data_IF_258984371304
#
_entry.id   IF_258984371304
#
_cell.length_a   1.000
_cell.length_b   1.000
_cell.length_c   1.000
_cell.angle_alpha   90.00
_cell.angle_beta   90.00
_cell.angle_gamma   90.00
#
_symmetry.space_group_name_H-M   'P 1'
#
loop_
_entity.id
_entity.type
_entity.pdbx_description
1 polymer ?
#
# COMPACT_ATOMS: atom_id res chain seq x y z
N UNK A 1 30.86 15.97 -9.79
CA UNK A 1 31.16 14.28 -10.46
C UNK A 1 30.92 13.48 -9.48
N UNK A 2 31.24 13.97 -8.02
CA UNK A 2 30.79 12.72 -7.06
C UNK A 2 29.20 13.03 -6.79
N UNK A 3 28.60 13.68 -6.76
CA UNK A 3 27.05 13.89 -6.14
C UNK A 3 25.86 13.68 -6.73
N UNK A 4 26.53 13.38 -8.29
CA UNK A 4 25.06 13.14 -9.67
C UNK A 4 25.90 11.28 -9.35
N UNK A 5 26.83 10.47 -9.16
CA UNK A 5 26.75 9.77 -8.52
C UNK A 5 25.66 9.10 -6.88
N UNK A 6 26.91 9.59 -6.23
CA UNK A 6 25.64 9.21 -4.83
C UNK A 6 24.19 9.62 -5.10
N UNK A 7 23.89 10.90 -5.84
CA UNK A 7 22.32 10.41 -5.96
C UNK A 7 21.70 9.49 -7.08
N UNK A 8 22.52 9.23 -7.92
CA UNK A 8 21.64 7.84 -8.57
C UNK A 8 22.09 6.23 -7.83
N UNK A 9 23.23 6.63 -6.79
CA UNK A 9 22.91 5.32 -5.82
C UNK A 9 21.99 5.31 -4.97
N UNK A 10 21.63 6.31 -4.30
CA UNK A 10 20.69 6.69 -3.82
C UNK A 10 19.09 6.79 -4.20
N UNK A 11 19.01 6.50 -5.53
CA UNK A 11 17.73 6.27 -5.96
C UNK A 11 17.59 4.74 -6.37
N UNK A 12 18.55 4.05 -6.55
CA UNK A 12 18.48 2.56 -7.22
C UNK A 12 18.57 1.98 -5.33
N UNK A 13 19.28 2.66 -4.43
CA UNK A 13 18.73 1.73 -2.80
C UNK A 13 17.53 1.86 -2.54
N UNK A 14 16.63 3.42 -2.86
CA UNK A 14 15.26 3.58 -2.62
C UNK A 14 14.74 2.83 -3.33
N UNK A 15 14.57 2.59 -4.60
CA UNK A 15 14.04 1.75 -5.74
C UNK A 15 14.12 0.05 -4.96
N UNK A 16 15.38 -0.28 -4.89
CA UNK A 16 15.56 -1.64 -4.14
C UNK A 16 14.80 -1.93 -2.90
N UNK A 17 14.64 -0.98 -1.96
CA UNK A 17 13.94 -1.00 -0.74
C UNK A 17 12.49 -1.14 -0.94
N UNK A 18 12.20 0.19 -2.10
CA UNK A 18 10.54 0.00 -2.24
C UNK A 18 9.98 -1.89 -2.66
N UNK A 19 10.70 -2.23 -3.66
CA UNK A 19 10.96 -3.66 -4.25
C UNK A 19 10.83 -4.51 -2.95
N UNK A 20 11.80 -4.08 -1.79
CA UNK A 20 11.47 -5.33 -0.73
C UNK A 20 10.40 -5.01 0.14
N UNK A 21 9.86 -4.24 0.72
CA UNK A 21 8.66 -3.55 1.65
C UNK A 21 7.04 -4.27 1.14
N UNK A 22 7.50 -3.71 -0.34
CA UNK A 22 6.11 -3.92 -1.03
C UNK A 22 6.41 -5.32 -1.25
N UNK A 23 6.88 -6.10 -1.66
CA UNK A 23 7.66 -7.88 -1.89
C UNK A 23 6.46 -8.31 -0.28
N UNK A 24 7.14 -7.72 0.68
CA UNK A 24 6.73 -8.27 2.14
C UNK A 24 5.41 -8.04 2.32
N UNK A 25 4.94 -6.49 1.80
CA UNK A 25 3.30 -6.49 2.22
C UNK A 25 2.40 -7.43 1.18
N UNK A 26 2.81 -7.30 0.10
CA UNK A 26 2.23 -8.25 -1.00
C UNK A 26 2.14 -9.75 -0.87
N UNK A 27 3.14 -10.44 -0.03
CA UNK A 27 2.85 -11.65 0.52
C UNK A 27 2.12 -11.91 1.90
N UNK A 28 2.12 -10.96 2.47
CA UNK A 28 1.42 -11.12 3.59
C UNK A 28 -0.08 -10.61 3.49
N UNK A 29 -0.56 -10.00 2.26
CA UNK A 29 -2.01 -9.40 1.91
C UNK A 29 -2.56 -10.74 1.09
N UNK A 30 -1.24 -11.57 0.52
CA UNK A 30 -1.85 -13.05 -0.69
C UNK A 30 -2.29 -13.60 0.65
N UNK A 31 -1.36 -14.08 2.34
CA UNK A 31 -1.78 -14.78 3.05
C UNK A 31 -3.16 -14.57 3.85
N UNK A 32 -3.36 -13.53 3.69
CA UNK A 32 -4.70 -12.82 4.15
C UNK A 32 -5.79 -12.99 3.12
N UNK A 33 -5.45 -12.91 1.90
CA UNK A 33 -6.47 -13.38 0.80
C UNK A 33 -6.97 -15.04 1.09
N UNK A 34 -6.17 -15.40 0.94
CA UNK A 34 -6.08 -17.07 1.04
C UNK A 34 -6.82 -17.39 2.42
N UNK A 35 -6.50 -17.01 3.58
CA UNK A 35 -7.34 -17.33 4.89
C UNK A 35 -8.64 -16.85 4.62
N UNK A 36 -9.50 -15.42 3.96
CA UNK A 36 -10.79 -15.09 3.63
C UNK A 36 -10.68 -16.25 3.23
N UNK A 37 -10.67 -16.64 2.04
CA UNK A 37 -11.35 -17.69 1.11
C UNK A 37 -11.81 -18.95 2.06
N UNK A 38 -10.56 -19.54 2.35
CA UNK A 38 -10.78 -20.37 3.16
C UNK A 38 -11.50 -20.85 4.18
N UNK A 39 -11.50 -19.71 5.26
CA UNK A 39 -12.59 -19.40 6.47
C UNK A 39 -13.95 -18.90 6.52
N UNK A 40 -13.87 -17.63 5.22
CA UNK A 40 -14.61 -16.84 5.27
C UNK A 40 -15.47 -17.65 3.88
N UNK A 41 -15.28 -17.86 3.02
CA UNK A 41 -16.19 -18.26 1.91
C UNK A 41 -16.81 -19.06 2.03
N UNK A 42 -16.71 -20.62 3.12
CA UNK A 42 -17.87 -21.20 3.65
C UNK A 42 -19.03 -20.90 4.27
N UNK A 43 -18.79 -19.82 4.99
CA UNK A 43 -19.86 -18.72 5.70
C UNK A 43 -20.35 -18.18 4.68
N UNK A 44 -19.97 -17.46 3.72
CA UNK A 44 -20.40 -16.53 2.88
C UNK A 44 -21.41 -17.82 2.00
N UNK A 45 -20.77 -18.64 1.21
CA UNK A 45 -22.01 -19.69 0.45
C UNK A 45 -23.14 -20.67 1.34
N UNK A 46 -22.88 -20.23 2.37
CA UNK A 46 -24.33 -20.89 3.39
C UNK A 46 -25.01 -19.74 4.10
N UNK A 47 -24.28 -18.55 3.76
CA UNK A 47 -25.82 -17.08 3.92
C UNK A 47 -25.14 -16.68 5.41
N UNK A 48 -24.40 -17.18 6.24
CA UNK A 48 -23.74 -16.82 7.40
C UNK A 48 -23.13 -14.94 7.49
N UNK A 49 -22.74 -14.36 6.49
CA UNK A 49 -22.30 -13.56 6.79
C UNK A 49 -22.90 -12.64 5.52
N UNK A 50 -22.55 -10.90 5.88
CA UNK A 50 -23.33 -10.06 4.80
C UNK A 50 -22.68 -10.30 3.62
N UNK A 51 -22.82 -10.64 2.15
CA UNK A 51 -22.60 -10.97 0.99
C UNK A 51 -22.05 -9.95 0.08
N UNK A 52 -22.23 -8.47 0.56
CA UNK A 52 -22.07 -7.54 0.18
C UNK A 52 -20.71 -6.98 0.91
N UNK A 53 -20.69 -7.23 1.98
CA UNK A 53 -19.18 -6.68 2.71
C UNK A 53 -18.08 -7.69 2.61
N UNK A 54 -18.58 -8.87 2.48
CA UNK A 54 -17.42 -9.98 1.97
C UNK A 54 -17.18 -9.61 0.62
N UNK A 55 -17.60 -8.81 -0.65
CA UNK A 55 -17.13 -8.63 -2.06
C UNK A 55 -16.07 -7.86 -1.83
N UNK A 56 -17.18 -6.49 -0.77
CA UNK A 56 -16.34 -5.27 -1.11
C UNK A 56 -14.96 -5.60 -0.34
N UNK A 57 -14.67 -6.87 1.13
CA UNK A 57 -13.59 -6.79 1.56
C UNK A 57 -12.73 -7.50 0.07
N UNK A 58 -13.22 -8.69 -0.04
CA UNK A 58 -11.91 -9.09 -1.58
C UNK A 58 -11.61 -8.37 -2.37
N UNK A 59 -12.23 -7.92 -2.63
CA UNK A 59 -12.30 -6.52 -3.93
C UNK A 59 -10.91 -5.85 -3.64
N UNK A 60 -11.17 -5.09 -2.07
CA UNK A 60 -10.26 -4.70 -1.43
C UNK A 60 -9.15 -4.83 -1.36
N UNK A 61 -8.92 -6.10 -1.02
CA UNK A 61 -7.51 -7.15 -0.82
C UNK A 61 -7.02 -7.22 -1.95
N UNK A 62 -8.00 -7.47 -3.38
CA UNK A 62 -6.85 -7.81 -4.93
C UNK A 62 -6.85 -6.42 -5.13
N UNK A 63 -7.53 -5.64 -4.85
CA UNK A 63 -7.01 -3.96 -5.36
C UNK A 63 -5.61 -3.89 -4.24
N UNK A 64 -5.27 -3.96 -3.45
CA UNK A 64 -4.10 -3.89 -2.45
C UNK A 64 -2.76 -4.83 -3.16
N UNK A 65 -3.25 -5.87 -3.28
CA UNK A 65 -2.28 -7.42 -4.20
C UNK A 65 -2.04 -6.39 -5.37
N UNK A 66 -2.97 -5.95 -6.10
CA UNK A 66 -2.33 -5.31 -7.67
C UNK A 66 -1.60 -3.73 -7.45
N UNK A 67 -2.42 -3.12 -6.29
CA UNK A 67 -1.44 -1.94 -6.20
C UNK A 67 0.27 -2.14 -6.08
N UNK A 68 0.63 -3.54 -4.91
CA UNK A 68 1.64 -3.75 -4.14
C UNK A 68 2.80 -4.35 -5.83
N UNK A 69 1.73 -4.78 -6.41
CA UNK A 69 2.21 -5.63 -7.61
C UNK A 69 3.22 -4.61 -8.63
N UNK A 70 2.23 -3.68 -8.93
CA UNK A 70 2.18 -2.41 -9.86
C UNK A 70 3.56 -1.75 -9.22
N UNK A 71 3.70 -1.62 -7.57
CA UNK A 71 4.83 -1.06 -7.26
C UNK A 71 6.00 -1.33 -7.13
N UNK A 72 5.54 -2.96 -7.22
CA UNK A 72 6.79 -3.25 -7.07
C UNK A 72 7.76 -3.15 -8.87
N UNK A 73 6.67 -3.22 -9.84
CA UNK A 73 7.52 -3.41 -10.91
C UNK A 73 7.95 -2.31 -11.65
N UNK A 74 7.10 -0.72 -10.78
CA UNK A 74 7.67 0.26 -11.51
C UNK A 74 9.06 0.21 -10.78
N UNK A 75 9.02 0.28 -9.23
CA UNK A 75 10.40 -0.15 -8.70
C UNK A 75 11.77 -0.84 -9.19
N UNK A 76 11.31 -2.00 -9.40
CA UNK A 76 12.24 -2.93 -9.72
C UNK A 76 12.52 -2.68 -11.17
N UNK A 77 12.10 -2.06 -12.23
CA UNK A 77 12.70 -1.78 -13.44
C UNK A 77 13.91 -0.64 -13.91
N UNK A 78 13.72 0.28 -12.42
CA UNK A 78 15.28 1.09 -12.41
C UNK A 78 16.28 0.73 -12.11
N UNK A 79 15.87 -0.77 -11.77
CA UNK A 79 17.52 -1.27 -11.62
C UNK A 79 17.45 -2.47 -12.90
N UNK A 80 16.75 -2.69 -13.37
CA UNK A 80 16.91 -3.51 -14.26
C UNK A 80 16.83 -3.75 -15.60
N UNK A 81 16.16 -2.39 -15.70
CA UNK A 81 16.43 -1.86 -17.18
C UNK A 81 17.12 -0.53 -17.40
N UNK A 82 17.87 -0.46 -18.79
CA UNK A 82 18.47 0.62 -18.91
C UNK A 82 17.28 1.66 -19.48
N UNK A 83 17.83 2.75 -18.51
CA UNK A 83 16.59 3.96 -18.86
C UNK A 83 17.55 5.45 -17.94
N UNK A 84 16.91 6.60 -18.97
CA UNK A 84 17.76 7.67 -18.67
C UNK A 84 16.98 8.26 -17.03
N UNK A 85 17.84 9.16 -16.49
CA UNK A 85 17.51 9.98 -15.37
C UNK A 85 15.88 10.39 -15.05
N UNK A 86 15.43 10.66 -16.24
CA UNK A 86 14.05 11.67 -16.71
C UNK A 86 13.13 9.77 -16.39
N UNK A 87 13.39 8.66 -16.98
CA UNK A 87 12.50 7.32 -16.41
C UNK A 87 12.63 6.92 -15.41
N UNK A 88 13.80 7.02 -15.12
CA UNK A 88 13.71 6.49 -13.73
C UNK A 88 13.01 6.86 -12.58
N UNK A 89 13.03 8.77 -12.66
CA UNK A 89 12.55 9.86 -11.92
C UNK A 89 10.65 9.36 -11.90
N UNK A 90 10.14 9.65 -13.27
CA UNK A 90 8.86 8.95 -13.41
C UNK A 90 7.92 7.85 -13.25
N UNK A 91 8.92 6.31 -13.77
CA UNK A 91 9.31 5.22 -13.16
C UNK A 91 8.82 5.30 -11.31
N UNK A 92 9.63 5.87 -10.71
CA UNK A 92 9.99 6.33 -9.26
C UNK A 92 8.51 6.86 -8.67
N UNK A 93 7.92 8.08 -9.50
CA UNK A 93 6.91 8.86 -8.95
C UNK A 93 5.67 7.47 -9.21
N UNK A 94 5.61 7.19 -9.65
CA UNK A 94 4.42 6.03 -10.83
C UNK A 94 4.65 5.06 -9.71
N UNK A 95 5.62 4.45 -9.17
CA UNK A 95 5.81 3.32 -7.82
C UNK A 95 5.47 3.82 -6.93
N UNK A 96 6.12 5.26 -6.46
CA UNK A 96 5.20 5.53 -4.87
C UNK A 96 3.48 6.13 -5.17
N UNK A 97 2.86 6.31 -6.23
CA UNK A 97 1.73 6.05 -6.28
C UNK A 97 0.99 5.60 -5.93
N UNK A 98 1.46 4.04 -6.50
CA UNK A 98 1.08 2.58 -6.01
C UNK A 98 1.22 1.93 -5.21
N UNK A 99 2.46 2.45 -4.35
CA UNK A 99 2.42 2.14 -2.74
C UNK A 99 1.50 2.89 -2.09
N UNK A 100 1.18 4.45 -2.07
CA UNK A 100 0.35 4.80 -1.13
C UNK A 100 -1.04 4.43 -1.30
N UNK A 101 -1.78 4.18 -3.05
CA UNK A 101 -3.01 3.61 -3.09
C UNK A 101 -2.74 1.92 -2.20
N UNK A 102 -2.23 1.19 -2.66
CA UNK A 102 -1.87 -0.16 -1.88
C UNK A 102 -1.71 0.24 -0.17
N UNK A 103 -1.31 1.26 0.43
CA UNK A 103 -1.38 1.44 1.55
C UNK A 103 -2.58 1.87 2.31
N UNK A 104 -3.86 2.70 1.08
CA UNK A 104 -4.87 2.90 1.58
C UNK A 104 -5.88 1.82 1.71
N UNK A 105 -5.68 1.29 0.82
CA UNK A 105 -6.54 -0.09 0.68
C UNK A 105 -6.02 -1.11 1.93
N UNK A 106 -4.76 -1.25 2.36
CA UNK A 106 -4.47 -2.48 3.11
C UNK A 106 -4.97 -1.81 4.65
N UNK A 107 -4.87 -0.67 4.80
CA UNK A 107 -5.33 0.32 6.25
C UNK A 107 -6.63 -0.48 6.39
N UNK A 108 -7.33 0.09 5.25
CA UNK A 108 -8.83 -1.02 5.27
C UNK A 108 -9.00 -2.28 5.38
N UNK A 109 -8.57 -3.38 4.98
CA UNK A 109 -8.43 -4.33 4.95
C UNK A 109 -8.81 -4.68 6.84
N UNK A 110 -8.24 -4.70 7.76
CA UNK A 110 -8.97 -5.07 9.05
C UNK A 110 -9.78 -4.34 9.69
N UNK A 111 -10.47 -3.14 9.33
CA UNK A 111 -11.88 -3.02 9.55
C UNK A 111 -13.34 -3.99 8.77
N UNK A 112 -12.59 -3.79 7.52
CA UNK A 112 -13.54 -4.44 6.30
C UNK A 112 -13.66 -6.07 6.90
N UNK A 113 -12.80 -6.94 7.49
CA UNK A 113 -12.81 -8.26 8.20
C UNK A 113 -13.50 -8.30 9.03
N UNK A 114 -13.55 -7.33 9.91
CA UNK A 114 -14.39 -7.43 10.80
C UNK A 114 -16.00 -7.22 11.28
N UNK A 115 -16.08 -5.81 10.10
CA UNK A 115 -17.53 -5.85 9.85
C UNK A 115 -18.11 -7.11 8.95
N UNK A 116 -17.58 -7.62 8.13
CA UNK A 116 -17.93 -9.24 7.70
C UNK A 116 -17.87 -10.29 8.35
N UNK A 117 -17.45 -9.92 9.30
CA UNK A 117 -17.83 -11.13 10.58
C UNK A 117 -18.77 -10.77 11.34
N UNK A 118 -19.42 -9.53 11.52
CA UNK A 118 -20.26 -8.84 12.37
C UNK A 118 -20.07 -8.29 13.87
N UNK A 119 -18.61 -8.34 13.73
CA UNK A 119 -17.85 -7.75 14.72
C UNK A 119 -17.70 -5.64 14.72
N UNK A 120 -19.15 -5.14 14.77
CA UNK A 120 -19.27 -3.83 14.44
C UNK A 120 -18.53 -2.84 15.82
N UNK A 121 -18.39 -3.03 16.86
CA UNK A 121 -17.90 -2.18 17.70
C UNK A 121 -16.48 -2.29 17.47
N UNK A 122 -15.90 -3.67 16.96
CA UNK A 122 -14.46 -3.73 17.33
C UNK A 122 -14.06 -3.23 15.70
N UNK A 123 -14.85 -3.31 14.67
CA UNK A 123 -14.77 -2.75 13.57
C UNK A 123 -14.46 -0.87 13.26
N UNK A 124 -15.86 -0.26 14.43
CA UNK A 124 -15.39 1.01 14.04
C UNK A 124 -14.03 1.15 15.00
N UNK A 125 -13.47 0.81 15.98
CA UNK A 125 -12.78 1.25 16.58
C UNK A 125 -11.13 0.76 15.79
N UNK A 126 -11.20 -0.29 14.93
CA UNK A 126 -10.58 -0.21 14.17
C UNK A 126 -10.01 0.61 13.02
N UNK A 127 -11.52 1.03 12.74
CA UNK A 127 -11.60 1.79 11.27
C UNK A 127 -10.87 3.53 12.03
N UNK A 128 -11.64 4.03 12.67
CA UNK A 128 -11.04 4.98 13.89
C UNK A 128 -9.75 5.15 14.11
N UNK A 129 -9.50 4.03 14.21
CA UNK A 129 -7.83 4.04 14.70
C UNK A 129 -6.98 3.99 13.19
N UNK A 130 -7.23 3.40 12.54
CA UNK A 130 -6.99 3.72 11.12
C UNK A 130 -6.61 5.06 10.23
N UNK A 131 -7.78 5.60 10.54
CA UNK A 131 -8.30 6.52 9.96
C UNK A 131 -7.15 7.84 10.60
N UNK A 132 -7.55 7.75 12.02
CA UNK A 132 -6.42 8.60 12.97
C UNK A 132 -5.22 8.52 12.39
N UNK A 133 -4.34 7.45 12.12
CA UNK A 133 -3.15 6.83 11.83
C UNK A 133 -2.96 7.48 10.44
N UNK A 134 -3.59 7.27 9.54
CA UNK A 134 -3.78 7.43 7.95
C UNK A 134 -3.78 9.61 8.17
N UNK A 135 -4.62 9.98 8.93
CA UNK A 135 -4.70 11.63 9.32
C UNK A 135 -3.32 12.14 9.45
N UNK A 136 -2.56 11.74 10.99
CA UNK A 136 -1.77 12.01 11.42
C UNK A 136 -0.57 11.86 10.50
N UNK A 137 -0.43 11.00 9.43
CA UNK A 137 0.52 10.35 8.85
C UNK A 137 0.80 11.87 7.60
N UNK A 138 -0.36 11.91 6.94
CA UNK A 138 -0.81 12.89 6.04
C UNK A 138 -0.27 14.12 6.32
N UNK A 139 -0.63 14.92 7.66
CA UNK A 139 -0.93 15.86 8.34
C UNK A 139 0.59 16.18 8.41
N UNK A 140 1.61 15.20 8.58
CA UNK A 140 3.02 14.89 9.70
C UNK A 140 3.86 14.95 7.60
N UNK A 141 3.73 14.18 6.64
CA UNK A 141 3.89 15.20 5.22
C UNK A 141 4.12 16.16 5.02
N UNK A 142 2.55 16.79 5.65
CA UNK A 142 2.35 17.90 4.46
C UNK A 142 3.38 18.88 5.47
N UNK A 143 3.16 19.11 6.43
CA UNK A 143 4.45 19.50 7.27
C UNK A 143 6.06 20.02 6.93
N UNK A 144 6.26 18.92 6.46
CA UNK A 144 7.62 18.61 5.98
C UNK A 144 7.99 19.22 4.94
N UNK A 145 6.86 19.10 3.72
CA UNK A 145 6.59 19.36 2.52
C UNK A 145 6.94 21.14 2.64
N UNK A 146 5.62 22.13 3.95
CA UNK A 146 5.56 23.28 3.88
C UNK A 146 7.47 23.86 4.58
N UNK A 147 8.00 22.84 5.31
CA UNK A 147 9.27 23.24 5.63
C UNK A 147 10.20 23.43 4.85
N UNK A 148 10.63 22.46 4.12
CA UNK A 148 11.27 22.49 2.40
C UNK A 148 11.11 23.81 1.56
N UNK A 149 9.85 23.53 1.36
CA UNK A 149 9.52 25.27 0.68
C UNK A 149 9.82 26.16 1.07
N UNK A 150 9.96 26.90 2.61
CA UNK A 150 10.25 27.83 3.04
C UNK A 150 12.00 28.09 3.16
N UNK A 151 12.53 27.12 3.20
CA UNK A 151 14.14 26.68 3.18
C UNK A 151 14.85 27.26 1.57
N UNK A 152 13.93 27.41 0.76
CA UNK A 152 14.20 27.21 -0.45
C UNK A 152 13.42 28.81 -1.24
N UNK A 153 12.83 29.51 0.01
CA UNK A 153 12.39 31.12 -0.55
C UNK A 153 13.19 31.81 0.23
#
# INVERSE_FOLDING_TARGET
MSDINEDLWLDLDLAASNVNRAGTVLGSTIAVFTFLLFFLYPRYSSGQIDPILFQITLTTVVLTILSFSLCILFCYRIGVLKMSSVEKRASMRTGTLFWVVGTLFLVLEPALILFTIGLQVVGVVALVAWLSYTFFTLRDARRYQAYHKRLKA
#
